data_IF_921306067778
#
_entry.id   IF_921306067778
#
_cell.length_a   1.000
_cell.length_b   1.000
_cell.length_c   1.000
_cell.angle_alpha   90.00
_cell.angle_beta   90.00
_cell.angle_gamma   90.00
#
_symmetry.space_group_name_H-M   'P 1'
#
loop_
_entity.id
_entity.type
_entity.pdbx_description
1 polymer ?
#
# COMPACT_ATOMS: atom_id res chain seq x y z
N UNK A 1 10.85 4.05 -0.36
CA UNK A 1 10.30 3.36 -0.79
C UNK A 1 8.62 3.97 -1.18
N UNK A 2 7.63 2.87 -1.38
CA UNK A 2 6.39 3.70 -2.03
C UNK A 2 5.28 2.88 -1.72
N UNK A 3 4.02 3.03 -1.17
CA UNK A 3 2.98 2.05 -1.00
C UNK A 3 1.64 2.80 -1.81
N UNK A 4 0.85 1.69 -2.38
CA UNK A 4 -0.30 1.29 -3.18
C UNK A 4 -1.04 0.84 -2.46
N UNK A 5 -2.04 0.88 -2.12
CA UNK A 5 -3.61 0.32 -1.86
C UNK A 5 -4.15 -0.69 -2.95
N UNK A 6 -4.98 -2.03 -3.10
CA UNK A 6 -5.91 -2.31 -3.47
C UNK A 6 -6.82 -1.69 -3.68
N UNK A 7 -7.67 -1.29 -4.71
CA UNK A 7 -9.03 -1.05 -5.52
C UNK A 7 -9.78 -2.42 -5.12
N UNK A 8 -11.11 -1.85 -4.57
CA UNK A 8 -12.03 -2.81 -4.83
C UNK A 8 -12.34 -3.01 -5.93
N UNK A 9 -12.06 -2.73 -7.28
CA UNK A 9 -12.31 -3.21 -8.41
C UNK A 9 -10.83 -3.93 -8.94
N UNK A 10 -9.97 -4.37 -8.28
CA UNK A 10 -8.37 -4.83 -8.48
C UNK A 10 -8.74 -6.47 -8.09
N UNK A 11 -8.92 -7.35 -8.33
CA UNK A 11 -8.09 -8.91 -7.71
C UNK A 11 -7.04 -8.81 -7.12
N UNK A 12 -6.39 -9.16 -6.13
CA UNK A 12 -5.47 -9.57 -5.29
C UNK A 12 -3.64 -9.55 -6.76
N UNK A 13 -4.19 -10.07 -7.44
CA UNK A 13 -3.32 -11.12 -8.51
C UNK A 13 -3.22 -9.77 -9.67
N UNK A 14 -4.09 -8.72 -10.25
CA UNK A 14 -3.95 -7.87 -10.91
C UNK A 14 -3.39 -6.24 -10.32
N UNK A 15 -3.71 -6.16 -8.99
CA UNK A 15 -3.19 -5.63 -8.13
C UNK A 15 -1.49 -5.78 -8.33
N UNK A 16 -1.34 -6.77 -7.47
CA UNK A 16 0.38 -7.36 -7.93
C UNK A 16 1.11 -7.19 -9.14
N UNK A 17 -0.06 -7.32 -10.53
CA UNK A 17 0.59 -7.16 -11.76
C UNK A 17 1.02 -5.81 -12.00
N UNK A 18 0.09 -4.37 -11.12
CA UNK A 18 0.31 -3.13 -11.92
C UNK A 18 1.19 -2.59 -11.02
N UNK A 19 1.31 -3.07 -9.48
CA UNK A 19 2.62 -2.79 -8.80
C UNK A 19 4.02 -3.48 -9.79
N UNK A 20 4.14 -4.74 -9.92
CA UNK A 20 5.30 -5.82 -10.07
C UNK A 20 5.35 -5.93 -11.39
N UNK A 21 5.95 -4.97 -12.62
CA UNK A 21 6.17 -5.75 -13.53
C UNK A 21 6.66 -6.83 -14.26
N UNK A 22 7.67 -7.28 -13.27
CA UNK A 22 8.16 -8.79 -12.74
C UNK A 22 6.89 -9.95 -12.79
N UNK A 23 5.87 -9.68 -12.32
CA UNK A 23 4.51 -10.53 -11.80
C UNK A 23 3.55 -10.30 -13.24
N UNK A 24 4.26 -9.94 -14.25
CA UNK A 24 3.13 -9.71 -15.78
C UNK A 24 3.72 -10.76 -16.69
N UNK A 25 3.03 -11.94 -17.07
CA UNK A 25 2.99 -12.56 -18.39
C UNK A 25 3.90 -11.46 -19.66
N UNK A 26 4.73 -12.45 -20.31
CA UNK A 26 5.18 -11.77 -21.50
C UNK A 26 4.06 -11.03 -22.43
N UNK A 27 3.89 -9.98 -22.71
CA UNK A 27 2.96 -9.23 -23.36
C UNK A 27 1.78 -8.52 -22.84
N UNK A 28 1.77 -8.93 -21.41
CA UNK A 28 0.40 -8.85 -20.50
C UNK A 28 0.60 -7.53 -19.93
N UNK A 29 -0.39 -6.96 -20.03
CA UNK A 29 -0.47 -5.02 -19.71
C UNK A 29 -1.73 -5.42 -18.50
N UNK A 30 -1.91 -4.79 -17.57
CA UNK A 30 -2.85 -4.79 -16.93
C UNK A 30 -3.68 -3.97 -16.93
N UNK A 31 -4.74 -4.00 -16.95
CA UNK A 31 -6.11 -3.05 -17.22
C UNK A 31 -5.50 -1.41 -16.41
N UNK A 32 -5.58 -0.13 -17.01
CA UNK A 32 -5.09 1.26 -16.71
C UNK A 32 -6.56 0.96 -15.98
N UNK A 33 -6.89 1.84 -14.80
CA UNK A 33 -7.74 2.49 -13.63
C UNK A 33 -7.85 3.97 -14.28
N UNK A 34 -8.63 4.39 -13.92
CA UNK A 34 -8.59 6.09 -13.74
C UNK A 34 -7.88 6.15 -12.12
N UNK A 35 -7.73 7.72 -12.11
CA UNK A 35 -6.96 8.06 -10.78
C UNK A 35 -8.08 8.18 -9.85
N UNK A 36 -7.53 7.69 -8.54
CA UNK A 36 -8.81 6.87 -7.55
C UNK A 36 -8.94 8.34 -6.77
N UNK A 37 -10.30 8.32 -6.02
CA UNK A 37 -10.97 9.17 -5.42
C UNK A 37 -10.59 9.45 -4.26
N UNK A 38 -10.75 10.24 -3.17
CA UNK A 38 -10.86 9.89 -1.97
C UNK A 38 -9.67 10.38 -1.41
N UNK A 39 -8.15 10.26 -1.98
CA UNK A 39 -6.97 10.60 -1.17
C UNK A 39 -7.10 12.65 -1.61
N UNK A 40 -6.47 12.30 -0.37
CA UNK A 40 -6.24 13.73 0.18
C UNK A 40 -5.32 14.49 -0.85
N UNK A 41 -4.25 14.35 -0.70
CA UNK A 41 -3.39 14.84 -1.98
C UNK A 41 -2.96 13.86 -2.80
N UNK A 42 -3.50 12.61 -3.33
CA UNK A 42 -3.63 11.91 -4.39
C UNK A 42 -2.37 11.76 -5.38
N UNK A 43 -2.16 11.35 -6.71
CA UNK A 43 -1.42 10.94 -7.44
C UNK A 43 -0.17 11.72 -7.60
N UNK A 44 -0.26 13.04 -7.15
CA UNK A 44 0.80 13.63 -7.53
C UNK A 44 1.53 13.96 -6.36
N UNK A 45 1.66 14.05 -4.89
CA UNK A 45 1.86 13.79 -4.32
C UNK A 45 2.41 12.06 -3.67
N UNK A 46 1.58 11.08 -4.39
CA UNK A 46 1.65 9.79 -3.65
C UNK A 46 3.04 9.42 -4.97
N UNK A 47 3.61 10.11 -6.22
CA UNK A 47 4.90 10.17 -6.82
C UNK A 47 5.89 11.53 -6.69
N UNK A 48 5.43 12.29 -5.66
CA UNK A 48 6.31 13.19 -5.11
C UNK A 48 7.77 12.29 -4.50
N UNK A 49 9.10 12.77 -5.25
CA UNK A 49 10.27 12.51 -4.65
C UNK A 49 10.20 12.95 -2.88
N UNK A 50 10.93 12.01 -2.10
CA UNK A 50 10.62 12.08 -0.79
C UNK A 50 11.65 10.03 -0.16
N UNK A 51 11.88 10.39 1.50
CA UNK A 51 11.97 9.46 2.38
C UNK A 51 10.76 8.63 2.59
N UNK A 52 9.88 10.10 3.17
CA UNK A 52 8.43 9.87 3.89
C UNK A 52 7.56 10.00 2.74
N UNK A 53 6.74 9.03 2.58
CA UNK A 53 5.29 9.07 1.57
C UNK A 53 4.63 8.55 2.54
N UNK A 54 3.21 9.48 2.55
CA UNK A 54 1.64 9.67 3.38
C UNK A 54 0.61 10.02 2.74
N UNK A 55 -0.65 9.87 2.66
CA UNK A 55 -1.87 10.02 2.13
C UNK A 55 -2.82 9.71 2.99
N UNK A 56 -3.85 10.43 3.02
CA UNK A 56 -4.92 9.78 3.74
C UNK A 56 -6.21 10.06 3.14
N UNK A 57 -6.74 8.73 3.16
CA UNK A 57 -7.82 8.37 2.32
C UNK A 57 -9.15 8.33 2.98
N UNK A 58 -9.93 8.80 2.48
CA UNK A 58 -11.67 9.26 2.85
C UNK A 58 -12.66 8.22 2.15
N UNK A 59 -13.54 7.82 2.74
CA UNK A 59 -14.30 7.14 2.37
C UNK A 59 -15.54 6.08 3.22
N UNK A 60 -16.63 5.73 2.69
CA UNK A 60 -17.33 4.84 3.79
C UNK A 60 -16.18 3.69 4.30
N UNK A 61 -16.95 2.98 5.24
CA UNK A 61 -16.11 1.54 6.03
C UNK A 61 -15.69 0.43 5.15
N UNK A 62 -17.18 0.40 4.53
CA UNK A 62 -17.16 -0.62 3.36
C UNK A 62 -16.43 -0.37 2.61
N UNK A 63 -16.34 1.01 2.01
CA UNK A 63 -15.43 0.99 1.01
C UNK A 63 -13.59 0.78 1.22
N UNK A 64 -13.36 0.84 2.74
CA UNK A 64 -12.32 1.03 3.43
C UNK A 64 -11.58 -0.50 3.32
N UNK A 65 -12.35 -1.21 3.86
CA UNK A 65 -12.45 -2.57 3.55
C UNK A 65 -12.21 -3.68 3.01
N UNK A 66 -12.93 -2.98 1.48
CA UNK A 66 -12.78 -3.50 0.27
C UNK A 66 -11.58 -3.32 -0.37
N UNK A 67 -10.81 -2.13 0.33
CA UNK A 67 -9.28 -2.14 -0.32
C UNK A 67 -8.64 -3.65 0.13
N UNK A 68 -8.47 -4.00 1.34
CA UNK A 68 -7.99 -5.47 1.64
C UNK A 68 -6.33 -5.84 1.81
N UNK A 69 -5.58 -4.88 0.59
CA UNK A 69 -4.36 -5.17 0.71
C UNK A 69 -3.35 -3.79 0.55
N UNK A 70 -2.42 -4.18 0.87
CA UNK A 70 -1.28 -2.47 0.95
C UNK A 70 0.02 -3.15 0.63
N UNK A 71 0.63 -2.75 -0.43
CA UNK A 71 1.50 -3.22 -1.24
C UNK A 71 2.31 -1.62 -0.81
N UNK A 72 4.36 -2.44 0.00
CA UNK A 72 5.24 -1.85 -0.20
C UNK A 72 5.90 -2.24 -0.79
N UNK A 73 6.60 -0.88 -1.96
CA UNK A 73 7.94 -1.43 -2.65
C UNK A 73 8.71 -0.44 -2.60
N UNK A 74 10.00 -1.03 -3.74
CA UNK A 74 11.01 0.15 -3.84
C UNK A 74 10.64 1.02 -5.09
N UNK A 75 11.22 2.34 -5.08
CA UNK A 75 11.69 2.64 -6.16
C UNK A 75 12.39 2.76 -6.86
N UNK A 76 12.69 3.16 -8.19
CA UNK A 76 13.97 3.70 -8.71
C UNK A 76 14.60 5.15 -8.39
N UNK A 77 15.90 5.12 -7.12
CA UNK A 77 16.36 6.63 -6.61
C UNK A 77 17.35 6.61 -7.67
N UNK A 78 17.63 7.83 -7.27
CA UNK A 78 18.87 8.82 -8.08
C UNK A 78 19.73 8.32 -8.33
N UNK A 79 20.22 6.95 -7.50
CA UNK A 79 21.29 5.84 -7.47
C UNK A 79 21.22 5.17 -8.75
N UNK A 80 20.22 4.38 -9.19
CA UNK A 80 19.89 3.37 -10.09
C UNK A 80 20.53 3.21 -11.15
N UNK A 81 21.52 4.18 -11.70
CA UNK A 81 22.36 4.11 -12.98
C UNK A 81 24.14 4.46 -12.59
N UNK A 82 24.02 4.57 -11.26
CA UNK A 82 25.28 4.83 -10.46
C UNK A 82 26.29 3.48 -10.04
N UNK A 83 26.36 2.33 -10.59
CA UNK A 83 27.10 1.40 -10.49
C UNK A 83 27.86 1.20 -8.90
N UNK A 84 28.58 2.33 -8.93
CA UNK A 84 29.86 2.41 -7.61
C UNK A 84 28.50 2.62 -5.74
N UNK A 85 27.58 3.36 -6.26
CA UNK A 85 26.72 3.36 -5.43
C UNK A 85 25.13 2.21 -5.26
N UNK A 86 25.22 0.92 -5.78
CA UNK A 86 24.17 -0.60 -6.03
C UNK A 86 24.34 -0.71 -4.65
N UNK A 87 23.42 -0.24 -3.64
CA UNK A 87 22.82 -1.10 -2.29
C UNK A 87 22.33 -2.37 -2.84
N UNK A 88 21.50 -2.67 -3.83
CA UNK A 88 20.23 -3.22 -4.58
C UNK A 88 20.46 -4.66 -2.98
N UNK A 89 21.51 -5.03 -2.77
CA UNK A 89 21.86 -6.94 -1.85
C UNK A 89 21.48 -6.23 -0.83
N UNK A 90 21.83 -4.92 -0.17
CA UNK A 90 21.48 -5.12 1.38
C UNK A 90 20.61 -4.93 2.17
N UNK A 91 19.62 -4.46 0.86
CA UNK A 91 18.20 -4.19 1.39
C UNK A 91 17.81 -2.93 1.45
N UNK A 92 16.81 -3.03 2.44
CA UNK A 92 16.04 -1.27 2.74
C UNK A 92 15.11 -1.00 4.18
N UNK A 93 15.55 -1.18 5.60
CA UNK A 93 14.60 -0.71 6.15
C UNK A 93 13.53 0.49 5.70
N UNK A 94 12.21 -0.17 6.32
CA UNK A 94 10.86 0.76 6.01
C UNK A 94 10.26 0.26 7.20
N UNK A 95 9.14 1.58 7.83
CA UNK A 95 8.31 1.29 8.54
C UNK A 95 6.83 1.91 7.85
N UNK A 96 5.78 0.94 7.88
CA UNK A 96 4.42 1.52 7.17
C UNK A 96 4.15 1.86 8.86
N UNK A 97 3.17 3.22 8.55
CA UNK A 97 1.92 3.05 9.64
C UNK A 97 1.15 3.30 9.17
N UNK A 98 -0.04 2.81 9.88
CA UNK A 98 -1.71 2.94 9.27
C UNK A 98 -2.47 3.21 10.27
N UNK A 99 -3.38 4.47 10.03
CA UNK A 99 -4.18 4.45 11.36
C UNK A 99 -5.50 4.68 10.58
N UNK A 100 -6.44 4.14 11.37
CA UNK A 100 -7.82 4.21 11.06
C UNK A 100 -8.67 5.44 11.93
N UNK A 101 -9.13 6.49 11.39
CA UNK A 101 -10.32 7.10 12.17
C UNK A 101 -11.96 7.26 11.98
N UNK A 102 -12.44 7.16 12.68
CA UNK A 102 -14.29 7.20 12.00
C UNK A 102 -14.42 8.30 13.08
N UNK A 103 -16.03 9.16 12.29
CA UNK A 103 -16.31 9.90 13.22
C UNK A 103 -16.75 9.33 14.31
N UNK A 104 -17.06 10.00 15.42
CA UNK A 104 -17.59 9.84 16.60
C UNK A 104 -18.73 8.79 16.15
N UNK A 105 -18.63 7.61 17.14
CA UNK A 105 -19.21 6.74 16.87
C UNK A 105 -19.59 6.31 18.35
N UNK A 106 -20.60 6.03 19.15
CA UNK A 106 -21.13 5.47 20.25
C UNK A 106 -20.78 3.55 19.79
N UNK A 107 -20.28 3.28 19.14
CA UNK A 107 -19.82 1.78 19.36
C UNK A 107 -18.26 1.58 19.50
N UNK A 108 -18.53 0.57 20.85
CA UNK A 108 -16.82 0.20 20.76
C UNK A 108 -15.98 -0.59 19.43
N UNK A 109 -15.24 -0.06 18.57
CA UNK A 109 -14.24 -0.43 17.51
C UNK A 109 -13.09 -1.36 18.46
N UNK A 110 -12.56 -0.98 19.32
CA UNK A 110 -11.47 -1.48 20.03
C UNK A 110 -11.26 -2.70 20.54
N UNK A 111 -12.47 -2.86 21.11
CA UNK A 111 -11.88 -4.38 21.83
C UNK A 111 -12.41 -5.45 20.77
N UNK A 112 -13.76 -5.67 19.77
CA UNK A 112 -13.36 -6.70 18.75
C UNK A 112 -11.74 -6.67 18.51
N UNK A 113 -11.56 -5.18 17.50
CA UNK A 113 -10.20 -5.64 17.02
C UNK A 113 -9.03 -5.70 17.75
N UNK A 114 -8.89 -5.48 18.93
CA UNK A 114 -7.95 -6.47 19.55
C UNK A 114 -7.84 -8.03 19.52
N UNK A 115 -9.10 -8.32 19.97
CA UNK A 115 -8.78 -9.50 19.91
C UNK A 115 -8.95 -10.47 19.10
N UNK A 116 -9.37 -9.46 17.72
CA UNK A 116 -8.64 -10.44 16.78
C UNK A 116 -7.19 -10.66 15.92
N UNK A 117 -6.87 -9.01 16.15
CA UNK A 117 -5.18 -8.90 16.50
C UNK A 117 -4.70 -10.20 16.92
N UNK A 118 -5.27 -10.11 18.71
CA UNK A 118 -4.35 -10.72 19.31
C UNK A 118 -4.35 -12.51 18.78
N UNK A 119 -5.17 -13.01 18.39
CA UNK A 119 -5.82 -14.14 17.98
C UNK A 119 -4.66 -14.69 17.09
N UNK A 120 -4.44 -13.97 15.88
CA UNK A 120 -3.42 -14.28 14.59
C UNK A 120 -2.27 -13.67 14.78
N UNK A 121 -1.84 -13.54 16.07
CA UNK A 121 -0.28 -12.79 16.70
C UNK A 121 0.13 -14.42 17.00
N UNK A 122 -0.15 -15.59 16.62
CA UNK A 122 -0.10 -16.88 17.14
C UNK A 122 1.06 -17.06 16.00
N UNK A 123 2.57 -16.68 16.71
CA UNK A 123 3.61 -17.42 15.28
C UNK A 123 3.82 -18.97 16.08
N UNK A 124 3.57 -19.64 14.67
CA UNK A 124 3.97 -20.78 14.92
C UNK A 124 5.86 -20.85 14.89
N UNK A 125 5.94 -21.35 15.96
CA UNK A 125 7.56 -21.59 16.58
C UNK A 125 8.00 -23.11 16.04
#
# INVERSE_FOLDING_TARGET
MRFATRRPEDSIETFRQRINTRARAEGQTPPSLETETGWLFGANQQQSPGSIHTDIWSGSAIDLASKGAIAVYPVAGWWKNRRSYDQSNEGVDYSLIVSIESREVEIDLWTPVMQQIAAEVQIET
#
